data_IF_197194783188
#
_entry.id   IF_197194783188
#
_cell.length_a   1.000
_cell.length_b   1.000
_cell.length_c   1.000
_cell.angle_alpha   90.00
_cell.angle_beta   90.00
_cell.angle_gamma   90.00
#
_symmetry.space_group_name_H-M   'P 1'
#
loop_
_entity.id
_entity.type
_entity.pdbx_description
1 polymer ?
#
# COMPACT_ATOMS: atom_id res chain seq x y z
N UNK A 1 8.50 5.69 6.59
CA UNK A 1 6.84 5.87 6.97
C UNK A 1 6.02 4.27 7.44
N UNK A 2 5.39 4.13 8.61
CA UNK A 2 5.01 3.65 9.33
C UNK A 2 4.21 2.52 8.92
N UNK A 3 4.50 1.25 9.10
CA UNK A 3 3.57 0.50 8.85
C UNK A 3 1.99 0.62 9.41
N UNK A 4 2.43 0.89 10.84
CA UNK A 4 0.52 1.36 11.35
C UNK A 4 -0.38 2.61 9.96
N UNK A 5 0.25 3.15 9.35
CA UNK A 5 -0.29 4.12 8.32
C UNK A 5 -1.13 3.18 7.12
N UNK A 6 -0.79 2.10 6.81
CA UNK A 6 -0.63 1.22 5.91
C UNK A 6 -1.82 0.69 6.22
N UNK A 7 -1.65 -0.13 7.12
CA UNK A 7 -2.62 -0.98 8.21
C UNK A 7 -4.02 -0.13 8.33
N UNK A 8 -3.95 0.87 8.62
CA UNK A 8 -5.16 1.85 9.19
C UNK A 8 -6.02 2.14 7.56
N UNK A 9 -5.02 2.91 6.66
CA UNK A 9 -5.59 2.90 5.31
C UNK A 9 -6.20 2.01 4.76
N UNK A 10 -5.82 0.63 4.74
CA UNK A 10 -6.10 -0.78 4.32
C UNK A 10 -7.35 -1.39 5.23
N UNK A 11 -7.40 -1.03 6.27
CA UNK A 11 -8.52 -1.18 7.30
C UNK A 11 -10.05 -0.01 6.44
N UNK A 12 -9.70 1.12 6.48
CA UNK A 12 -10.54 1.78 6.62
C UNK A 12 -10.77 1.80 4.88
N UNK A 13 -10.48 1.30 3.78
CA UNK A 13 -10.90 0.66 2.33
C UNK A 13 -11.61 -0.93 2.45
N UNK A 14 -11.53 -1.53 3.44
CA UNK A 14 -12.16 -2.87 3.66
C UNK A 14 -13.63 -2.42 4.15
N UNK A 15 -13.40 -1.27 5.19
CA UNK A 15 -14.78 -1.37 6.12
C UNK A 15 -16.05 -0.68 5.40
N UNK A 16 -15.28 0.06 3.87
CA UNK A 16 -16.10 1.13 2.52
C UNK A 16 -16.89 0.25 2.41
N UNK A 17 -15.67 -1.29 2.06
CA UNK A 17 -16.50 -2.06 0.94
C UNK A 17 -17.36 -2.85 1.65
N UNK A 18 -17.29 -3.24 2.82
CA UNK A 18 -18.70 -4.09 3.55
C UNK A 18 -19.78 -3.06 3.63
N UNK A 19 -19.34 -2.02 3.95
CA UNK A 19 -20.63 -0.92 3.99
C UNK A 19 -21.25 -1.04 2.53
N UNK A 20 -21.02 -1.41 1.44
CA UNK A 20 -21.74 -0.84 -0.01
C UNK A 20 -22.22 -1.85 0.16
N UNK A 21 -21.58 -3.46 0.25
CA UNK A 21 -22.27 -4.81 0.02
C UNK A 21 -23.20 -4.74 1.01
N UNK A 22 -23.47 -4.47 2.51
CA UNK A 22 -24.67 -4.39 3.05
C UNK A 22 -25.73 -3.25 2.05
N UNK A 23 -25.41 -2.16 1.72
CA UNK A 23 -26.27 -1.52 0.95
C UNK A 23 -26.92 -2.19 0.22
N UNK A 24 -26.20 -2.87 -0.68
CA UNK A 24 -26.69 -3.72 -2.10
C UNK A 24 -27.47 -5.20 -1.65
N UNK A 25 -27.27 -5.26 -0.16
CA UNK A 25 -28.36 -6.31 0.10
C UNK A 25 -29.60 -5.89 0.91
N UNK A 26 -29.09 -4.42 1.32
CA UNK A 26 -30.80 -3.71 1.58
C UNK A 26 -31.66 -3.65 0.51
N UNK A 27 -31.15 -3.36 -0.71
CA UNK A 27 -31.17 -3.38 -2.09
C UNK A 27 -32.19 -4.17 -2.56
N UNK A 28 -31.67 -5.15 -2.54
CA UNK A 28 -32.01 -6.24 -2.63
C UNK A 28 -33.56 -7.21 -1.21
N UNK A 29 -33.26 -6.51 -0.40
CA UNK A 29 -34.55 -7.14 0.20
C UNK A 29 -35.75 -6.01 0.08
N UNK A 30 -35.02 -4.78 0.09
CA UNK A 30 -36.16 -3.98 -0.79
C UNK A 30 -37.43 -4.01 -1.60
N UNK A 31 -36.26 -4.68 -3.06
CA UNK A 31 -37.17 -5.63 -3.89
C UNK A 31 -38.01 -6.59 -3.63
N UNK A 32 -37.39 -7.61 -2.89
CA UNK A 32 -38.07 -8.94 -2.53
C UNK A 32 -39.35 -8.32 -1.12
N UNK A 33 -39.15 -7.00 -0.63
CA UNK A 33 -40.48 -6.26 0.14
C UNK A 33 -41.57 -6.39 -0.71
N UNK A 34 -41.32 -5.13 -1.70
CA UNK A 34 -41.80 -4.99 -2.90
C UNK A 34 -42.32 -6.19 -3.77
N UNK A 35 -41.88 -6.88 -3.85
CA UNK A 35 -42.42 -8.72 -4.86
C UNK A 35 -43.54 -8.99 -4.47
N UNK A 36 -43.26 -9.11 -2.36
CA UNK A 36 -44.24 -9.84 -1.90
C UNK A 36 -45.75 -8.58 -1.19
N UNK A 37 -45.57 -7.57 -1.85
CA UNK A 37 -46.54 -6.36 -1.54
C UNK A 37 -46.19 -6.30 0.14
N UNK A 38 -45.37 -5.96 0.34
CA UNK A 38 -45.18 -5.70 1.74
C UNK A 38 -45.02 -4.06 2.21
N UNK A 39 -44.90 -3.76 1.05
CA UNK A 39 -44.20 -2.51 0.91
C UNK A 39 -45.12 -1.84 -0.19
N UNK A 40 -45.58 -0.45 -0.26
CA UNK A 40 -46.57 0.28 -1.59
C UNK A 40 -45.28 1.11 -2.34
N UNK A 41 -45.44 1.63 -3.50
CA UNK A 41 -44.85 2.02 -4.82
C UNK A 41 -44.47 3.11 -4.48
N UNK A 42 -44.85 4.21 -3.59
CA UNK A 42 -43.93 5.65 -2.72
C UNK A 42 -43.03 4.62 -1.91
N UNK A 43 -43.46 3.96 -1.10
CA UNK A 43 -42.54 3.86 0.33
C UNK A 43 -41.32 2.82 -0.15
N UNK A 44 -41.45 2.47 -1.24
CA UNK A 44 -40.45 2.06 -2.42
C UNK A 44 -39.80 2.35 -2.82
N UNK A 45 -40.35 3.87 -3.45
CA UNK A 45 -39.56 4.60 -4.81
C UNK A 45 -38.74 5.41 -3.55
N UNK A 46 -39.14 5.96 -2.41
CA UNK A 46 -38.47 6.67 -1.04
C UNK A 46 -37.03 6.32 -0.55
N UNK A 47 -36.80 4.92 -0.31
CA UNK A 47 -36.26 3.49 0.31
C UNK A 47 -35.22 3.60 -0.61
N UNK A 48 -35.81 3.37 -1.86
CA UNK A 48 -34.65 3.15 -3.18
C UNK A 48 -33.78 4.14 -3.27
N UNK A 49 -34.24 5.31 -3.35
CA UNK A 49 -33.45 6.61 -3.44
C UNK A 49 -32.62 7.22 -2.73
N UNK A 50 -32.92 6.94 -1.24
CA UNK A 50 -32.60 7.01 0.02
C UNK A 50 -30.98 6.08 -0.11
N UNK A 51 -31.05 4.85 -0.50
CA UNK A 51 -30.49 4.01 -0.52
C UNK A 51 -29.53 3.89 -2.03
N UNK A 52 -29.72 4.21 -2.83
CA UNK A 52 -29.25 5.04 -4.20
C UNK A 52 -28.21 6.10 -3.78
N UNK A 53 -28.39 7.19 -3.19
CA UNK A 53 -28.17 8.32 -2.64
C UNK A 53 -26.69 8.20 -2.23
N UNK A 54 -26.72 7.23 -0.81
CA UNK A 54 -25.86 6.47 0.20
C UNK A 54 -24.78 5.94 -0.83
N UNK A 55 -25.39 4.99 -1.40
CA UNK A 55 -24.84 3.91 -2.18
C UNK A 55 -23.48 5.04 -3.32
N UNK A 56 -24.07 5.63 -3.87
CA UNK A 56 -23.17 6.80 -4.88
C UNK A 56 -22.28 7.50 -3.84
N UNK A 57 -22.67 8.06 -2.52
CA UNK A 57 -21.66 8.88 -2.16
C UNK A 57 -20.53 7.82 -1.48
N UNK A 58 -20.90 6.40 -1.05
CA UNK A 58 -20.14 5.48 -0.60
C UNK A 58 -19.06 4.97 -1.63
N UNK A 59 -19.46 5.18 -3.10
CA UNK A 59 -18.57 4.95 -3.82
C UNK A 59 -17.73 6.12 -4.80
N UNK A 60 -17.95 7.23 -4.17
CA UNK A 60 -17.48 8.52 -4.62
C UNK A 60 -16.22 8.62 -3.82
N UNK A 61 -16.62 7.89 -2.22
CA UNK A 61 -15.72 7.79 -1.21
C UNK A 61 -14.31 6.90 -1.13
N UNK A 62 -14.64 6.16 -1.82
CA UNK A 62 -14.00 4.61 -2.28
C UNK A 62 -13.06 4.74 -3.19
N UNK A 63 -13.52 5.74 -4.59
CA UNK A 63 -12.84 5.88 -5.77
C UNK A 63 -11.92 7.41 -5.07
N UNK A 64 -11.85 8.21 -4.19
CA UNK A 64 -10.90 8.70 -3.95
C UNK A 64 -10.30 8.14 -2.83
N UNK A 65 -9.91 7.50 -1.78
CA UNK A 65 -9.71 6.21 -1.14
C UNK A 65 -8.91 6.09 -1.96
N UNK A 66 -8.92 5.33 -3.43
CA UNK A 66 -8.27 4.43 -4.27
C UNK A 66 -7.46 5.20 -5.26
N UNK A 67 -7.78 6.36 -5.52
CA UNK A 67 -7.50 7.01 -6.69
C UNK A 67 -6.43 7.60 -6.51
N UNK A 68 -6.17 7.89 -4.89
CA UNK A 68 -5.22 8.93 -3.76
C UNK A 68 -4.58 7.25 -3.29
N UNK A 69 -3.64 6.56 -3.50
CA UNK A 69 -2.71 6.06 -2.57
C UNK A 69 -2.46 6.41 -2.12
N UNK A 70 -2.84 6.62 -0.43
CA UNK A 70 -1.68 7.66 0.03
C UNK A 70 -0.30 8.10 -0.03
N UNK A 71 0.13 9.25 -0.24
CA UNK A 71 1.55 10.04 -0.54
C UNK A 71 2.38 9.05 -0.41
N UNK A 72 2.51 8.60 0.61
CA UNK A 72 3.11 6.63 1.39
C UNK A 72 3.92 5.62 0.08
N UNK A 73 2.50 5.20 -0.45
CA UNK A 73 2.06 4.19 -1.21
C UNK A 73 3.05 4.87 -2.67
N UNK A 74 2.57 5.67 -3.05
CA UNK A 74 3.66 6.12 -4.46
C UNK A 74 5.05 6.08 -4.01
N UNK A 75 5.42 6.97 -3.08
CA UNK A 75 7.21 6.88 -2.57
C UNK A 75 7.11 5.52 -2.42
N UNK A 76 6.85 4.63 -1.49
CA UNK A 76 7.23 3.19 -1.53
C UNK A 76 7.37 2.76 -2.41
N UNK A 77 6.42 2.58 -3.71
CA UNK A 77 6.51 1.82 -4.72
C UNK A 77 7.80 2.73 -5.49
N UNK A 78 8.03 4.13 -5.65
CA UNK A 78 9.11 4.67 -6.32
C UNK A 78 10.35 4.10 -5.53
N UNK A 79 10.49 3.89 -4.26
CA UNK A 79 11.77 3.44 -3.48
C UNK A 79 11.72 1.74 -3.79
N UNK A 80 10.86 1.16 -3.99
CA UNK A 80 10.71 -0.90 -4.39
C UNK A 80 11.50 -0.77 -5.85
N UNK A 81 10.62 0.14 -6.56
CA UNK A 81 11.08 0.18 -8.33
C UNK A 81 13.32 0.64 -7.96
N UNK A 82 13.50 1.32 -7.37
CA UNK A 82 14.84 1.74 -6.99
C UNK A 82 15.33 0.99 -6.60
N UNK A 83 15.18 -0.04 -5.52
CA UNK A 83 15.87 -0.73 -5.30
C UNK A 83 16.05 -2.21 -6.28
N UNK A 84 14.67 -2.42 -6.52
CA UNK A 84 14.97 -3.48 -7.88
C UNK A 84 15.82 -3.28 -9.05
N UNK A 85 16.02 -2.04 -9.34
CA UNK A 85 16.73 -1.49 -10.46
C UNK A 85 18.02 -1.14 -10.39
N UNK A 86 18.50 -0.49 -8.79
CA UNK A 86 19.77 -1.18 -7.72
C UNK A 86 20.43 -2.08 -8.07
N UNK A 87 19.48 -3.28 -7.71
CA UNK A 87 20.58 -4.36 -7.56
C UNK A 87 20.11 -5.44 -8.75
N UNK A 88 19.49 -4.94 -9.86
CA UNK A 88 19.57 -5.51 -11.70
C UNK A 88 20.95 -4.52 -12.20
N UNK A 89 21.45 -3.42 -11.18
CA UNK A 89 22.84 -2.70 -12.47
C UNK A 89 23.63 -2.99 -11.81
N UNK A 90 23.38 -3.37 -10.26
CA UNK A 90 24.94 -4.10 -9.19
C UNK A 90 24.99 -4.99 -10.00
N UNK A 91 23.98 -6.20 -9.92
CA UNK A 91 24.30 -7.42 -10.42
C UNK A 91 24.92 -7.56 -11.48
N UNK A 92 24.92 -7.05 -12.52
CA UNK A 92 24.77 -7.03 -14.03
C UNK A 92 24.97 -5.95 -15.14
N UNK A 93 25.44 -5.12 -14.66
CA UNK A 93 25.65 -3.26 -14.92
C UNK A 93 26.79 -3.37 -15.25
N UNK A 94 27.45 -2.09 -15.62
CA UNK A 94 28.88 -1.93 -15.88
C UNK A 94 29.36 -1.29 -14.87
N UNK A 95 31.21 -1.25 -14.08
CA UNK A 95 31.45 -0.73 -13.65
C UNK A 95 31.26 0.89 -12.78
N UNK A 96 31.19 1.83 -13.84
CA UNK A 96 30.27 3.28 -13.90
C UNK A 96 29.15 2.96 -12.90
N UNK A 97 27.99 2.44 -13.10
CA UNK A 97 27.05 2.28 -13.08
C UNK A 97 26.66 1.44 -11.16
N UNK A 98 27.51 0.75 -11.11
CA UNK A 98 28.11 -0.01 -9.64
C UNK A 98 28.60 1.30 -8.80
N UNK A 99 29.44 1.79 -9.61
CA UNK A 99 30.36 2.69 -8.72
C UNK A 99 28.87 4.45 -8.54
N UNK A 100 27.95 4.38 -9.15
CA UNK A 100 27.50 5.52 -9.18
C UNK A 100 26.56 5.11 -8.09
N UNK A 101 25.82 3.92 -8.21
CA UNK A 101 24.87 3.18 -7.07
C UNK A 101 25.65 3.32 -5.32
N UNK A 102 26.88 2.90 -5.17
CA UNK A 102 27.97 3.20 -4.13
C UNK A 102 27.62 4.15 -3.31
N UNK A 103 28.08 5.13 -4.51
CA UNK A 103 28.28 6.70 -4.10
C UNK A 103 26.94 7.25 -3.59
N UNK A 104 25.53 6.66 -4.26
CA UNK A 104 24.48 7.39 -3.33
C UNK A 104 24.19 7.13 -2.24
N UNK A 105 25.12 5.71 -1.63
CA UNK A 105 24.98 5.33 -0.12
C UNK A 105 25.77 5.42 0.44
N UNK A 106 27.36 6.04 0.43
CA UNK A 106 28.02 6.38 1.15
C UNK A 106 28.76 7.91 0.57
N UNK A 107 29.44 8.14 1.68
CA UNK A 107 30.01 9.34 1.58
C UNK A 107 31.32 9.88 0.60
N UNK A 108 32.28 8.67 0.69
CA UNK A 108 33.36 8.59 0.14
C UNK A 108 33.48 7.08 -0.41
N UNK A 109 34.52 7.26 -1.34
CA UNK A 109 35.18 5.39 -2.07
C UNK A 109 36.21 6.00 -1.37
N UNK A 110 37.16 5.27 -1.00
CA UNK A 110 38.45 5.34 -0.59
C UNK A 110 39.49 4.19 -1.16
N UNK A 111 39.99 3.81 -2.15
CA UNK A 111 41.06 3.02 -2.33
C UNK A 111 42.34 2.75 -1.89
N UNK A 112 42.45 1.81 -1.40
CA UNK A 112 43.56 1.64 -0.03
C UNK A 112 43.86 -0.07 -0.46
N UNK A 113 45.09 -0.26 -0.88
CA UNK A 113 45.66 -1.76 -0.91
C UNK A 113 44.43 -2.66 -1.88
N UNK A 114 44.82 -1.77 -2.89
CA UNK A 114 43.61 -2.50 -3.72
C UNK A 114 42.38 -2.81 -3.84
N UNK A 115 41.84 -2.24 -2.39
CA UNK A 115 40.63 -2.17 -2.03
C UNK A 115 39.81 -1.36 -1.93
N UNK A 116 38.51 -1.85 -2.47
CA UNK A 116 37.50 -0.20 -2.81
C UNK A 116 36.95 -0.41 -1.04
N UNK A 117 37.62 0.81 -0.52
CA UNK A 117 36.68 0.63 1.16
C UNK A 117 35.86 2.14 0.95
N UNK A 118 34.47 2.16 1.36
CA UNK A 118 33.42 3.03 1.53
C UNK A 118 32.79 3.43 2.68
N UNK A 119 32.68 4.47 3.31
CA UNK A 119 31.98 4.88 4.29
C UNK A 119 30.79 4.89 4.56
N UNK A 120 29.98 4.29 4.85
CA UNK A 120 28.22 4.39 4.68
C UNK A 120 27.80 5.43 5.22
N UNK A 121 26.52 6.33 4.72
CA UNK A 121 26.22 7.12 5.60
C UNK A 121 25.66 6.72 6.73
N UNK A 122 25.47 8.08 8.36
CA UNK A 122 25.45 7.31 9.50
C UNK A 122 24.16 6.36 9.41
N UNK A 123 22.67 7.15 8.40
CA UNK A 123 21.23 6.23 8.65
C UNK A 123 21.53 5.08 8.04
N UNK A 124 22.39 4.41 7.21
CA UNK A 124 22.34 3.32 7.43
C UNK A 124 23.29 2.15 8.35
N UNK A 125 23.64 2.65 9.13
CA UNK A 125 24.32 2.34 10.61
C UNK A 125 23.67 1.72 11.47
N UNK A 126 22.50 1.79 11.95
CA UNK A 126 21.32 1.27 12.54
C UNK A 126 20.90 0.15 12.25
N UNK A 127 20.72 0.28 10.19
CA UNK A 127 20.35 -0.61 9.53
C UNK A 127 21.20 -2.20 9.57
N UNK A 128 21.89 -1.51 9.53
CA UNK A 128 23.36 -2.29 9.68
C UNK A 128 23.23 -3.24 10.75
N UNK A 129 23.54 -2.32 12.06
CA UNK A 129 22.89 -3.41 13.27
C UNK A 129 22.39 -3.86 13.90
N UNK A 130 20.72 -3.75 13.08
CA UNK A 130 19.40 -4.26 13.03
C UNK A 130 19.15 -5.86 12.18
N UNK A 131 20.25 -5.93 11.49
CA UNK A 131 19.91 -6.26 10.51
C UNK A 131 19.34 -8.12 10.19
N UNK A 132 20.65 -8.37 11.29
CA UNK A 132 20.19 -10.00 11.76
C UNK A 132 18.84 -10.00 12.52
N UNK A 133 18.31 -9.03 13.23
CA UNK A 133 17.08 -8.66 13.72
C UNK A 133 15.57 -8.91 12.81
N UNK A 134 15.93 -8.23 11.83
CA UNK A 134 15.43 -8.37 10.99
C UNK A 134 15.00 -9.48 9.86
N UNK A 135 16.07 -10.04 9.56
CA UNK A 135 15.98 -11.60 8.86
C UNK A 135 14.94 -12.75 9.15
N UNK A 136 15.50 -12.73 11.13
CA UNK A 136 14.77 -13.48 11.81
C UNK A 136 13.29 -13.46 11.88
N UNK A 137 12.67 -12.24 11.83
CA UNK A 137 11.39 -11.88 11.62
C UNK A 137 10.38 -11.97 10.76
N UNK A 138 11.02 -11.73 9.33
CA UNK A 138 10.90 -12.55 8.16
C UNK A 138 10.44 -13.82 7.98
N UNK A 139 11.70 -14.43 8.50
CA UNK A 139 11.25 -16.20 8.64
C UNK A 139 10.65 -16.98 8.86
N UNK A 140 9.57 -15.68 10.27
CA UNK A 140 8.56 -16.23 11.16
C UNK A 140 7.15 -15.80 10.17
N UNK A 141 6.93 -15.42 9.03
CA UNK A 141 6.13 -15.13 8.51
C UNK A 141 5.65 -15.66 7.57
N UNK A 142 6.18 -17.10 7.27
CA UNK A 142 5.92 -17.71 6.26
C UNK A 142 5.80 -19.43 6.59
N UNK A 143 4.97 -19.52 7.55
CA UNK A 143 3.61 -20.96 7.13
C UNK A 143 2.58 -21.32 8.57
N UNK A 144 1.59 -20.61 8.50
CA UNK A 144 0.04 -21.83 9.39
C UNK A 144 -0.78 -21.35 8.26
#
# INVERSE_FOLDING_TARGET
>A
MNNLTLRFAYKDIDSHSSSLERINSELKELLVMRTRGLIDDNEYLEQKTLLLEELESGKSKLERLKSNPSKGAKETISLLNFIRKAQDKFNGGQISERRELITMFGQKLDLLYKELTFTPVNWLIPIKENYSNARTSISCVRTA
#
